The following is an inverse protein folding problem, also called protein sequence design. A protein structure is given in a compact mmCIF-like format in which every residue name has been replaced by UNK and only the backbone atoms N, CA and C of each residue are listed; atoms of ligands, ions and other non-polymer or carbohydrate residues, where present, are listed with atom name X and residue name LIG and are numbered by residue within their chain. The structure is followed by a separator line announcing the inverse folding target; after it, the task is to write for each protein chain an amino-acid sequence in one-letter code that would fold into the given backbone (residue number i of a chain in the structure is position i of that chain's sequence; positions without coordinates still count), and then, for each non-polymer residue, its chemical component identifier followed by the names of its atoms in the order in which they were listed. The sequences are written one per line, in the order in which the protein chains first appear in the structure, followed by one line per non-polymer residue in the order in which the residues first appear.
data_IF_034077442520
#
_entry.id   IF_034077442520
#
_cell.length_a   1.000
_cell.length_b   1.000
_cell.length_c   1.000
_cell.angle_alpha   90.00
_cell.angle_beta   90.00
_cell.angle_gamma   90.00
#
_symmetry.space_group_name_H-M   'P 1'
#
loop_
_entity.id
_entity.type
_entity.pdbx_description
1 polymer ?
#
# COMPACT_ATOMS: atom_id res chain seq x y z
N UNK A 1 -10.59 -28.11 31.13
CA UNK A 1 -9.80 -26.96 31.05
C UNK A 1 -10.52 -25.43 32.15
N UNK A 2 -9.29 -25.43 33.08
CA UNK A 2 -9.87 -24.58 34.29
C UNK A 2 -9.64 -23.34 33.31
N UNK A 3 -10.68 -21.96 33.06
CA UNK A 3 -10.25 -21.10 32.31
C UNK A 3 -10.00 -19.77 33.06
N UNK A 4 -9.99 -20.09 34.34
CA UNK A 4 -9.49 -19.12 35.67
C UNK A 4 -7.69 -18.95 35.20
N UNK A 5 -7.08 -19.90 34.81
CA UNK A 5 -5.92 -20.05 34.67
C UNK A 5 -4.81 -19.58 33.44
N UNK A 6 -5.48 -18.69 32.87
CA UNK A 6 -4.59 -18.17 32.14
C UNK A 6 -3.37 -16.72 32.02
N UNK A 7 -2.27 -17.23 32.22
CA UNK A 7 -0.98 -16.39 32.78
C UNK A 7 -1.19 -14.80 31.67
N UNK A 8 -0.78 -14.29 32.50
CA UNK A 8 -0.77 -12.52 31.66
C UNK A 8 0.50 -12.69 30.46
N UNK A 9 0.35 -12.14 29.17
CA UNK A 9 0.54 -12.11 27.92
C UNK A 9 2.14 -11.68 28.28
N UNK A 10 3.18 -12.42 27.97
CA UNK A 10 4.68 -11.55 28.30
C UNK A 10 5.96 -12.16 27.57
N UNK A 11 5.32 -11.70 26.09
CA UNK A 11 6.61 -12.37 24.74
C UNK A 11 7.91 -11.86 25.42
N UNK A 12 8.63 -12.99 24.67
CA UNK A 12 9.60 -12.66 25.39
C UNK A 12 10.52 -11.56 23.98
N UNK A 13 11.62 -10.80 24.63
CA UNK A 13 11.96 -9.78 23.69
C UNK A 13 12.55 -10.40 22.90
N UNK A 14 12.43 -9.85 21.02
CA UNK A 14 13.16 -10.20 19.91
C UNK A 14 13.22 -9.12 18.81
N UNK A 15 14.42 -9.27 18.88
CA UNK A 15 15.30 -8.09 17.41
C UNK A 15 14.30 -8.78 16.45
N UNK A 16 13.26 -8.18 15.60
CA UNK A 16 12.77 -8.63 14.21
C UNK A 16 13.60 -8.04 12.88
N UNK A 17 14.67 -8.46 12.47
CA UNK A 17 15.22 -8.82 11.61
C UNK A 17 14.92 -9.04 9.67
N UNK A 18 13.49 -9.72 9.82
CA UNK A 18 12.86 -10.06 8.81
C UNK A 18 12.26 -8.69 7.55
N UNK A 19 11.83 -8.97 6.62
CA UNK A 19 10.63 -7.93 5.87
C UNK A 19 9.71 -7.55 6.05
N UNK A 20 9.18 -7.94 7.63
CA UNK A 20 8.13 -7.46 8.50
C UNK A 20 7.69 -8.57 9.22
N UNK A 21 6.58 -8.53 9.60
CA UNK A 21 6.47 -6.88 10.79
C UNK A 21 7.57 -6.16 11.62
N UNK A 22 8.27 -5.45 11.83
CA UNK A 22 8.84 -4.86 12.64
C UNK A 22 8.60 -4.63 14.10
N UNK A 23 9.52 -4.54 14.77
CA UNK A 23 9.76 -3.54 16.10
C UNK A 23 8.47 -2.35 15.91
N UNK A 24 7.64 -2.34 16.71
CA UNK A 24 7.01 -0.76 16.86
C UNK A 24 7.98 0.04 17.68
N UNK A 25 8.33 0.93 17.51
CA UNK A 25 8.61 1.85 18.73
C UNK A 25 7.95 1.74 20.25
N UNK A 26 8.50 2.16 21.47
CA UNK A 26 7.90 2.02 22.50
C UNK A 26 7.01 3.14 22.88
N UNK A 27 6.98 4.68 22.14
CA UNK A 27 6.26 5.38 21.95
C UNK A 27 4.66 5.00 21.42
N UNK A 28 4.93 4.33 20.39
CA UNK A 28 3.53 3.67 19.86
C UNK A 28 2.77 2.71 20.64
N UNK A 29 3.32 1.69 21.04
CA UNK A 29 3.18 0.61 22.06
C UNK A 29 2.13 1.03 22.96
N UNK A 30 2.81 2.52 23.75
CA UNK A 30 2.23 3.39 24.94
C UNK A 30 0.73 3.95 24.53
N UNK A 31 1.41 4.33 23.19
CA UNK A 31 -0.36 5.04 22.61
C UNK A 31 -1.81 4.25 22.51
N UNK A 32 -1.22 2.84 22.20
CA UNK A 32 -1.64 1.98 21.48
C UNK A 32 -2.87 1.12 23.02
N UNK A 33 -1.92 1.87 24.78
CA UNK A 33 -2.98 1.84 25.89
C UNK A 33 -3.94 2.53 26.21
N UNK A 34 -3.98 3.69 25.65
CA UNK A 34 -4.89 4.51 25.77
C UNK A 34 -6.52 4.81 25.96
N UNK A 35 -6.98 5.13 26.52
CA UNK A 35 -8.43 4.58 27.07
C UNK A 35 -9.10 5.13 25.54
N UNK A 36 -9.92 4.13 25.32
CA UNK A 36 -11.17 3.94 23.77
C UNK A 36 -11.92 5.29 24.23
N UNK A 37 -12.10 6.08 23.05
CA UNK A 37 -13.19 7.57 22.71
C UNK A 37 -14.47 6.43 21.95
N UNK A 38 -15.56 7.18 22.25
CA UNK A 38 -16.64 6.95 21.57
C UNK A 38 -16.47 7.28 19.88
N UNK A 39 -17.22 6.54 18.90
CA UNK A 39 -17.07 6.74 18.05
C UNK A 39 -17.77 8.47 17.15
N UNK A 40 -18.48 8.77 17.92
CA UNK A 40 -19.46 10.15 18.07
C UNK A 40 -18.16 11.17 19.03
N UNK A 41 -17.69 10.89 19.55
CA UNK A 41 -17.06 11.91 20.60
C UNK A 41 -16.32 12.97 19.87
N UNK A 42 -16.06 14.23 19.74
CA UNK A 42 -15.69 15.22 19.45
C UNK A 42 -14.19 14.89 19.39
N UNK A 43 -13.47 14.47 20.29
CA UNK A 43 -11.93 13.85 20.15
C UNK A 43 -11.44 12.92 19.01
N UNK A 44 -12.58 12.37 19.32
CA UNK A 44 -12.18 10.91 18.21
C UNK A 44 -11.92 11.39 16.66
N UNK A 45 -13.12 12.30 16.42
CA UNK A 45 -13.32 13.32 15.15
C UNK A 45 -12.29 14.15 15.10
N UNK A 46 -11.49 15.01 15.71
CA UNK A 46 -10.45 15.90 15.63
C UNK A 46 -9.15 14.78 15.85
N UNK A 47 -8.65 13.68 16.49
CA UNK A 47 -7.82 12.58 16.02
C UNK A 47 -7.92 12.03 14.72
N UNK A 48 -9.04 11.80 14.27
CA UNK A 48 -9.17 11.09 12.82
C UNK A 48 -8.58 12.22 11.92
N UNK A 49 -9.01 13.84 11.88
CA UNK A 49 -8.38 14.18 11.01
C UNK A 49 -6.89 14.76 10.70
N UNK A 50 -6.33 14.62 12.27
CA UNK A 50 -4.72 15.27 12.82
C UNK A 50 -4.41 13.74 11.95
N UNK A 51 -4.91 12.51 11.89
CA UNK A 51 -4.03 11.18 11.12
C UNK A 51 -4.51 11.33 9.99
N UNK A 52 -5.38 11.88 9.27
CA UNK A 52 -5.47 12.21 7.76
C UNK A 52 -4.77 13.42 7.23
N UNK A 53 -4.44 13.95 8.13
CA UNK A 53 -2.73 15.29 7.81
C UNK A 53 -1.78 14.99 7.98
N UNK A 54 -1.27 14.14 9.18
CA UNK A 54 -0.52 13.88 9.34
C UNK A 54 -0.02 12.20 8.05
N UNK A 55 -0.93 11.80 7.82
CA UNK A 55 -0.61 10.78 6.27
C UNK A 55 -0.60 11.61 4.82
N UNK A 56 -1.03 12.85 4.80
CA UNK A 56 -1.11 13.57 3.97
C UNK A 56 0.82 13.93 3.57
N UNK A 57 1.24 14.89 4.45
CA UNK A 57 2.55 14.81 4.88
C UNK A 57 3.97 13.30 4.32
N UNK A 58 3.14 12.46 5.07
CA UNK A 58 3.81 11.00 4.67
C UNK A 58 4.06 10.06 3.26
N UNK A 59 2.85 10.65 2.28
CA UNK A 59 2.15 10.24 1.20
C UNK A 59 2.72 11.34 0.33
N UNK A 60 3.12 12.57 0.93
CA UNK A 60 3.29 13.45 -0.02
C UNK A 60 2.58 14.37 -0.83
N UNK A 61 1.39 14.31 -0.50
CA UNK A 61 -0.14 14.51 -1.61
C UNK A 61 -0.95 15.70 -0.82
N UNK A 62 -1.17 16.25 -1.32
CA UNK A 62 -2.31 17.58 -0.62
C UNK A 62 -3.71 16.40 -1.24
N UNK A 63 -3.87 15.29 -1.51
CA UNK A 63 -5.13 14.49 -1.65
C UNK A 63 -6.16 14.82 -0.38
N UNK A 64 -7.43 15.34 -0.46
CA UNK A 64 -8.08 14.96 0.84
C UNK A 64 -8.85 14.18 1.34
N UNK A 65 -8.64 12.71 0.40
CA UNK A 65 -8.95 11.72 0.63
C UNK A 65 -7.90 10.60 1.20
N UNK A 66 -7.07 10.82 2.31
CA UNK A 66 -5.84 10.29 3.03
C UNK A 66 -6.47 9.87 3.93
N UNK A 67 -6.91 8.47 4.03
CA UNK A 67 -7.35 7.85 5.47
C UNK A 67 -6.72 6.52 5.71
N UNK A 68 -7.18 5.75 6.52
CA UNK A 68 -6.71 4.51 7.62
C UNK A 68 -8.02 3.39 7.13
N UNK A 69 -7.51 2.23 6.24
CA UNK A 69 -8.40 1.42 6.35
C UNK A 69 -8.52 0.96 7.08
N UNK A 70 -9.56 0.17 8.15
CA UNK A 70 -9.56 -1.00 9.64
C UNK A 70 -9.38 -2.42 8.66
N UNK A 71 -8.05 -3.02 8.96
CA UNK A 71 -7.36 -4.22 8.28
C UNK A 71 -5.77 -3.84 7.53
N UNK A 72 -5.77 -5.49 7.54
CA UNK A 72 -4.41 -5.55 6.96
C UNK A 72 -4.34 -4.69 5.61
N UNK A 73 -2.95 -5.00 5.22
CA UNK A 73 -2.58 -3.77 4.03
C UNK A 73 -3.12 -4.12 2.92
N UNK A 74 -3.33 -5.42 2.83
CA UNK A 74 -4.56 -6.05 1.31
C UNK A 74 -5.69 -5.62 1.28
N UNK A 75 -6.33 -5.28 2.50
CA UNK A 75 -7.95 -4.70 2.56
C UNK A 75 -7.89 -3.36 1.89
N UNK A 76 -6.42 -2.76 2.39
CA UNK A 76 -6.18 -1.18 1.53
C UNK A 76 -5.88 -1.08 0.26
N UNK A 77 -5.05 -2.24 -0.35
CA UNK A 77 -5.30 -2.38 -1.40
C UNK A 77 -6.50 -2.83 -2.51
N UNK A 78 -7.04 -3.94 -1.44
CA UNK A 78 -8.80 -4.00 -1.99
C UNK A 78 -9.50 -3.04 -1.88
N UNK A 79 -10.14 -2.10 -1.54
CA UNK A 79 -10.83 -1.38 -1.22
C UNK A 79 -10.35 -0.03 -1.93
N UNK A 80 -8.67 0.25 -2.47
CA UNK A 80 -8.76 1.47 -3.63
C UNK A 80 -9.18 0.14 -4.95
N UNK A 81 -8.71 -0.74 -5.15
CA UNK A 81 -8.86 -1.70 -6.26
C UNK A 81 -10.80 -1.73 -6.58
N UNK A 82 -11.65 -2.26 -6.02
CA UNK A 82 -12.84 -2.31 -5.92
C UNK A 82 -13.89 -0.80 -6.02
N UNK A 83 -12.99 0.47 -5.32
CA UNK A 83 -13.55 1.67 -6.08
C UNK A 83 -12.60 2.03 -7.22
N UNK A 84 -11.98 1.73 -7.62
CA UNK A 84 -10.92 2.56 -9.20
C UNK A 84 -11.19 1.02 -10.62
N UNK A 85 -11.88 0.13 -10.19
CA UNK A 85 -12.21 -0.95 -11.09
C UNK A 85 -13.33 -1.19 -11.41
N UNK A 86 -13.92 -0.83 -12.75
CA UNK A 86 -15.29 -1.50 -13.73
C UNK A 86 -15.02 -3.30 -13.65
N UNK A 87 -16.12 -3.54 -13.53
CA UNK A 87 -16.11 -5.54 -14.13
C UNK A 87 -15.60 -5.37 -15.77
N UNK A 88 -14.79 -5.83 -16.48
CA UNK A 88 -14.21 -5.60 -17.59
C UNK A 88 -13.39 -4.58 -17.93
N UNK A 89 -12.81 -3.68 -17.22
CA UNK A 89 -11.38 -2.62 -16.79
C UNK A 89 -10.45 -3.68 -17.29
N UNK A 90 -9.67 -3.29 -18.82
CA UNK A 90 -8.44 -3.99 -18.87
C UNK A 90 -7.45 -3.24 -17.65
N UNK A 91 -6.68 -3.78 -16.96
CA UNK A 91 -5.76 -3.52 -15.68
C UNK A 91 -4.61 -3.67 -16.42
N UNK A 92 -3.05 -3.23 -16.12
CA UNK A 92 -1.88 -3.60 -16.22
C UNK A 92 -1.22 -3.68 -15.03
N UNK A 93 -0.88 -4.77 -15.27
CA UNK A 93 0.21 -5.22 -13.59
C UNK A 93 1.88 -5.61 -14.44
N UNK A 94 2.75 -4.77 -14.50
CA UNK A 94 4.19 -5.10 -14.02
C UNK A 94 4.45 -5.76 -13.37
N UNK A 95 4.86 -7.16 -13.71
CA UNK A 95 5.22 -8.41 -11.95
C UNK A 95 6.68 -8.54 -12.62
N UNK A 96 6.94 -8.41 -11.24
CA UNK A 96 8.49 -8.44 -11.06
C UNK A 96 8.98 -9.44 -10.02
N UNK A 97 7.73 -9.25 -8.82
CA UNK A 97 7.94 -10.06 -7.91
C UNK A 97 6.42 -10.98 -7.47
N UNK A 98 6.53 -11.56 -6.32
CA UNK A 98 5.37 -11.85 -5.59
C UNK A 98 4.15 -11.20 -5.26
N UNK A 99 4.17 -9.65 -4.66
CA UNK A 99 3.05 -8.56 -4.75
C UNK A 99 2.85 -8.17 -5.96
N UNK A 100 3.05 -8.19 -7.13
CA UNK A 100 2.69 -8.02 -8.33
C UNK A 100 1.58 -9.37 -8.58
N UNK A 101 2.39 -10.77 -8.53
CA UNK A 101 0.90 -11.56 -8.48
C UNK A 101 -0.09 -11.48 -7.64
N UNK A 102 0.00 -10.75 -6.52
CA UNK A 102 -1.15 -10.33 -5.54
C UNK A 102 -2.07 -9.53 -6.27
N UNK A 103 -1.28 -8.45 -6.43
CA UNK A 103 -2.20 -7.04 -7.05
C UNK A 103 -3.29 -8.01 -8.46
N UNK A 104 -2.76 -8.62 -9.41
CA UNK A 104 -2.94 -9.39 -10.00
C UNK A 104 -4.46 -10.41 -9.60
N UNK A 105 -4.20 -11.15 -8.57
CA UNK A 105 -5.17 -11.76 -7.77
C UNK A 105 -6.51 -11.15 -7.47
N UNK A 106 -6.41 -10.03 -6.54
CA UNK A 106 -6.95 -9.20 -5.90
C UNK A 106 -7.47 -8.09 -7.09
N UNK A 107 -6.93 -7.88 -8.51
CA UNK A 107 -7.86 -7.57 -9.46
C UNK A 107 -9.00 -8.24 -10.44
N UNK A 108 -8.50 -9.38 -10.64
CA UNK A 108 -9.14 -10.71 -11.38
C UNK A 108 -10.39 -10.90 -10.10
N UNK A 109 -10.29 -10.58 -8.93
CA UNK A 109 -11.71 -10.92 -7.96
C UNK A 109 -12.45 -9.47 -7.94
N UNK A 110 -12.02 -8.41 -8.66
CA UNK A 110 -12.39 -6.87 -8.98
C UNK A 110 -13.11 -7.28 -10.28
N UNK A 111 -12.92 -8.42 -10.68
CA UNK A 111 -13.61 -8.57 -12.23
C UNK A 111 -13.05 -7.77 -13.27
N UNK A 112 -11.48 -7.36 -13.40
CA UNK A 112 -10.84 -6.67 -14.28
C UNK A 112 -10.41 -8.19 -15.61
N UNK A 113 -10.45 -7.33 -16.26
CA UNK A 113 -9.28 -7.91 -17.62
C UNK A 113 -7.68 -7.75 -17.49
N UNK A 114 -7.27 -8.91 -16.87
CA UNK A 114 -5.79 -8.43 -16.07
C UNK A 114 -4.49 -8.89 -17.12
N UNK A 115 -3.86 -7.71 -17.77
CA UNK A 115 -2.63 -7.81 -18.48
C UNK A 115 -1.77 -8.09 -17.45
N UNK A 116 -0.53 -8.49 -17.57
CA UNK A 116 0.85 -8.83 -17.58
C UNK A 116 1.67 -8.58 -18.21
N UNK A 117 2.53 -8.05 -17.44
CA UNK A 117 4.38 -8.15 -18.47
C UNK A 117 5.03 -8.28 -17.39
N UNK A 118 5.97 -9.45 -17.50
CA UNK A 118 7.10 -9.98 -16.45
C UNK A 118 8.67 -9.51 -17.13
N UNK A 119 9.70 -9.23 -15.64
CA UNK A 119 10.61 -9.62 -16.04
C UNK A 119 11.46 -10.42 -14.78
N UNK A 120 12.64 -11.40 -15.08
CA UNK A 120 13.13 -12.08 -14.20
C UNK A 120 12.92 -11.75 -12.88
N UNK A 121 13.67 -12.48 -11.42
CA UNK A 121 13.56 -11.57 -10.34
C UNK A 121 14.90 -11.08 -9.98
N UNK A 122 14.92 -9.76 -9.81
CA UNK A 122 16.03 -9.49 -9.40
C UNK A 122 16.59 -7.73 -10.36
N UNK A 123 15.25 -8.46 -11.41
CA UNK A 123 15.12 -7.21 -12.18
C UNK A 123 14.17 -6.09 -11.97
N UNK A 124 13.58 -5.34 -12.72
CA UNK A 124 12.65 -3.74 -12.92
C UNK A 124 12.37 -3.45 -14.03
N UNK A 125 11.20 -2.67 -14.40
CA UNK A 125 10.73 -2.64 -15.65
C UNK A 125 11.70 -0.58 -15.86
N UNK A 126 12.24 -0.80 -16.75
CA UNK A 126 12.33 0.60 -17.79
C UNK A 126 10.91 1.62 -17.70
N UNK A 127 11.15 2.59 -18.04
CA UNK A 127 9.85 3.48 -18.51
C UNK A 127 9.39 2.96 -19.85
N UNK A 128 10.07 3.07 -20.93
CA UNK A 128 9.78 2.73 -21.87
C UNK A 128 9.24 0.96 -22.10
N UNK A 129 9.32 0.16 -21.38
CA UNK A 129 9.16 -1.04 -21.42
C UNK A 129 6.93 -1.05 -20.62
N UNK A 130 6.95 -0.05 -19.64
CA UNK A 130 5.96 0.22 -19.38
C UNK A 130 4.96 0.89 -20.21
N UNK A 131 5.60 1.87 -20.46
CA UNK A 131 5.02 2.68 -21.84
C UNK A 131 4.72 1.49 -23.42
N UNK A 132 5.39 0.77 -23.56
CA UNK A 132 5.24 0.00 -24.86
C UNK A 132 3.64 -1.10 -24.25
N UNK A 133 4.36 -1.37 -23.13
CA UNK A 133 3.00 -2.42 -22.31
C UNK A 133 1.48 -1.60 -22.54
N UNK A 134 1.60 -0.59 -22.14
CA UNK A 134 0.51 0.79 -21.90
C UNK A 134 -0.01 0.62 -23.56
N UNK A 135 0.50 1.36 -24.02
CA UNK A 135 0.26 1.15 -25.79
C UNK A 135 -0.39 -0.12 -26.81
N UNK A 136 0.07 -1.10 -26.45
CA UNK A 136 -0.43 -2.42 -26.71
C UNK A 136 -1.71 -2.93 -25.86
N UNK A 137 -1.97 -2.97 -24.52
CA UNK A 137 -3.18 -3.45 -23.73
C UNK A 137 -4.44 -2.06 -23.81
N UNK A 138 -3.92 -1.05 -24.21
CA UNK A 138 -4.81 0.13 -23.43
C UNK A 138 -5.55 0.06 -22.45
N UNK A 139 -4.76 0.19 -21.24
CA UNK A 139 -5.65 -0.18 -20.04
C UNK A 139 -5.90 1.08 -19.20
N UNK A 140 -6.95 0.80 -18.27
CA UNK A 140 -7.74 1.81 -17.95
C UNK A 140 -7.04 1.99 -16.47
N UNK A 141 -6.14 1.24 -16.03
CA UNK A 141 -5.35 1.23 -14.66
C UNK A 141 -3.87 0.46 -14.58
N UNK A 142 -2.96 1.30 -14.58
CA UNK A 142 -1.83 0.64 -13.73
C UNK A 142 -1.55 0.69 -12.79
N UNK A 143 -1.47 -1.28 -12.28
CA UNK A 143 -0.93 -1.66 -10.95
C UNK A 143 0.29 -1.36 -10.66
N UNK A 144 1.06 -1.08 -9.68
CA UNK A 144 2.42 -1.58 -10.06
C UNK A 144 2.32 -1.95 -8.07
N UNK A 145 3.82 -2.09 -8.06
CA UNK A 145 4.20 -2.56 -6.65
C UNK A 145 5.60 -1.56 -6.45
N UNK A 146 5.82 -0.80 -5.88
CA UNK A 146 7.06 -0.09 -4.94
C UNK A 146 8.08 -0.74 -4.81
N UNK A 147 8.08 -1.33 -3.68
CA UNK A 147 8.56 -2.59 -3.60
C UNK A 147 8.61 -4.02 -3.27
N UNK A 148 8.91 -4.69 -3.58
CA UNK A 148 8.96 -5.93 -3.58
C UNK A 148 9.81 -6.59 -2.82
N UNK A 149 9.25 -7.31 -1.71
CA UNK A 149 10.43 -8.02 -0.33
C UNK A 149 10.89 -9.33 -0.75
N UNK A 150 9.92 -10.17 -1.83
CA UNK A 150 10.03 -11.40 -2.33
C UNK A 150 11.33 -11.74 -3.51
N UNK A 151 11.54 -9.82 -3.54
CA UNK A 151 12.79 -10.17 -4.98
C UNK A 151 13.68 -9.13 -4.76
N UNK A 152 13.95 -8.43 -3.45
CA UNK A 152 14.19 -7.59 -2.46
C UNK A 152 14.50 -5.99 -3.60
N UNK A 153 13.61 -6.23 -4.52
CA UNK A 153 13.50 -4.91 -5.33
C UNK A 153 12.71 -3.68 -5.34
N UNK A 154 13.60 -2.43 -5.98
CA UNK A 154 12.04 -1.24 -5.80
C UNK A 154 12.20 -0.90 -7.17
N UNK A 155 11.01 -0.60 -8.19
CA UNK A 155 10.76 -0.14 -9.35
C UNK A 155 10.63 1.39 -8.86
N UNK A 156 11.63 2.04 -9.48
CA UNK A 156 11.59 3.68 -10.35
C UNK A 156 9.85 4.23 -10.40
N UNK A 157 9.18 4.51 -9.88
CA UNK A 157 7.84 5.32 -10.19
C UNK A 157 7.66 6.98 -10.96
N UNK A 158 8.95 7.47 -10.61
CA UNK A 158 8.67 8.68 -11.00
C UNK A 158 8.27 9.27 -12.27
N UNK A 159 9.27 8.55 -13.51
CA UNK A 159 8.37 8.90 -14.63
C UNK A 159 7.37 8.07 -15.27
N UNK A 160 6.65 7.21 -14.49
CA UNK A 160 5.33 6.33 -14.88
C UNK A 160 3.96 7.61 -15.26
N UNK A 161 4.15 8.22 -14.00
CA UNK A 161 3.13 9.44 -13.91
C UNK A 161 2.19 10.22 -15.08
N UNK A 162 4.29 10.60 -15.71
CA UNK A 162 3.90 11.27 -16.78
C UNK A 162 3.19 10.51 -18.27
N UNK A 163 3.90 9.16 -18.15
CA UNK A 163 3.25 8.13 -19.17
C UNK A 163 1.59 7.76 -18.96
N UNK A 164 1.74 7.74 -17.70
CA UNK A 164 0.15 7.67 -17.12
C UNK A 164 -0.93 8.51 -17.95
N UNK A 165 -0.29 9.54 -17.28
CA UNK A 165 -1.17 10.88 -18.02
C UNK A 165 -1.28 11.19 -19.54
N UNK A 166 -0.35 11.12 -20.15
CA UNK A 166 -0.05 10.85 -21.43
C UNK A 166 -1.35 10.10 -22.44
N UNK A 167 -1.58 8.79 -22.05
CA UNK A 167 -2.46 7.52 -22.25
C UNK A 167 -3.42 7.63 -21.53
N UNK A 168 -3.81 8.59 -20.75
CA UNK A 168 -5.09 8.50 -20.08
C UNK A 168 -5.41 7.24 -19.12
N UNK A 169 -4.44 7.03 -17.96
CA UNK A 169 -4.40 5.86 -17.49
C UNK A 169 -3.94 5.54 -16.37
N UNK A 170 -5.07 5.58 -15.31
CA UNK A 170 -4.78 5.77 -13.89
C UNK A 170 -3.64 4.86 -13.51
N UNK A 171 -3.08 5.56 -12.31
CA UNK A 171 -2.07 5.15 -12.02
C UNK A 171 -2.13 5.11 -10.12
N UNK A 172 -2.01 3.35 -9.81
CA UNK A 172 -1.97 2.92 -8.65
C UNK A 172 -0.49 2.15 -8.02
N UNK A 173 -0.14 2.57 -7.25
CA UNK A 173 1.05 1.80 -6.40
C UNK A 173 0.55 1.36 -5.24
N UNK A 174 1.00 -0.09 -5.09
CA UNK A 174 1.64 -0.70 -3.80
C UNK A 174 2.50 -0.25 -2.92
N UNK A 175 2.62 0.44 -1.94
CA UNK A 175 3.77 1.10 -1.31
C UNK A 175 4.03 0.36 0.12
N UNK A 176 3.24 -0.76 0.36
CA UNK A 176 3.46 -1.52 1.73
C UNK A 176 4.60 -1.43 1.90
N UNK A 177 5.91 -2.08 1.11
CA UNK A 177 7.27 -2.23 2.14
C UNK A 177 8.09 -1.32 2.28
N UNK A 178 7.80 -0.26 1.44
CA UNK A 178 8.69 1.06 0.74
C UNK A 178 8.23 2.45 1.44
N UNK A 179 7.02 2.70 1.74
CA UNK A 179 6.40 4.10 1.94
C UNK A 179 7.34 4.39 3.60
N UNK A 180 7.90 5.57 3.60
CA UNK A 180 8.60 6.05 4.45
C UNK A 180 9.82 5.75 4.88
N UNK A 181 10.30 4.63 4.12
CA UNK A 181 11.64 3.85 4.02
C UNK A 181 12.31 4.27 2.83
N UNK A 182 11.46 4.80 1.66
CA UNK A 182 12.44 5.05 0.45
C UNK A 182 11.09 6.07 -0.07
N UNK A 183 11.75 6.97 -0.90
CA UNK A 183 11.13 8.39 -1.60
C UNK A 183 9.57 7.49 -2.10
N UNK A 184 8.84 8.69 -1.79
CA UNK A 184 7.41 8.32 -2.87
C UNK A 184 6.83 9.78 -2.58
N UNK A 185 6.70 10.34 -3.57
CA UNK A 185 6.59 11.92 -3.98
C UNK A 185 4.87 11.74 -5.27
N UNK A 186 3.86 11.59 -4.21
CA UNK A 186 2.64 10.82 -4.83
C UNK A 186 1.97 11.48 -5.62
N UNK A 187 2.32 13.24 -5.17
CA UNK A 187 1.56 14.09 -6.53
C UNK A 187 2.80 14.65 -7.24
N UNK A 188 3.62 14.62 -7.33
CA UNK A 188 4.80 15.14 -7.91
C UNK A 188 4.81 13.70 -8.97
N UNK A 189 4.82 12.90 -8.74
CA UNK A 189 4.99 11.44 -9.23
C UNK A 189 3.83 11.48 -10.20
N UNK A 190 2.73 11.79 -9.97
CA UNK A 190 1.30 11.52 -10.62
C UNK A 190 0.83 10.52 -10.63
N UNK A 191 0.81 9.97 -9.17
CA UNK A 191 0.24 8.74 -8.41
C UNK A 191 -1.09 8.65 -7.98
N UNK A 192 -2.19 8.17 -8.85
CA UNK A 192 -3.92 8.44 -8.53
C UNK A 192 -3.88 7.91 -7.56
N UNK A 193 -3.41 6.58 -7.24
CA UNK A 193 -3.81 6.03 -5.74
C UNK A 193 -2.54 5.23 -5.21
N UNK A 194 -2.55 5.49 -3.84
CA UNK A 194 -1.72 4.68 -3.28
C UNK A 194 -2.22 3.79 -1.90
N UNK A 195 -1.66 2.61 -1.56
CA UNK A 195 -1.63 2.39 -0.01
C UNK A 195 -0.66 1.44 0.29
N UNK A 196 -0.69 1.48 1.71
CA UNK A 196 0.72 1.07 2.72
C UNK A 196 0.30 -0.06 3.31
N UNK A 197 1.14 -0.34 4.32
CA UNK A 197 1.22 -1.08 5.59
C UNK A 197 1.86 -0.32 6.85
N UNK A 198 1.13 -0.41 7.77
CA UNK A 198 1.96 0.15 8.89
C UNK A 198 2.97 -1.13 9.56
N UNK A 199 2.56 -2.08 9.62
CA UNK A 199 4.01 -2.98 9.99
C UNK A 199 5.07 -3.06 9.16
N UNK A 200 5.29 -2.24 8.56
CA UNK A 200 6.66 -2.16 7.48
C UNK A 200 7.42 -0.90 7.67
N UNK A 201 7.97 -0.13 7.32
CA UNK A 201 8.54 1.21 7.25
C UNK A 201 8.18 2.34 7.98
N UNK A 202 6.85 2.41 7.91
CA UNK A 202 5.99 2.79 8.88
C UNK A 202 6.06 3.15 10.32
N UNK A 203 6.61 1.84 10.76
CA UNK A 203 6.64 1.25 12.21
C UNK A 203 6.00 1.08 13.16
N UNK A 204 4.58 1.11 13.04
CA UNK A 204 3.40 0.62 13.24
C UNK A 204 3.13 -0.52 13.78
N UNK A 205 2.30 -1.14 14.62
CA UNK A 205 1.57 -2.78 14.18
C UNK A 205 0.72 -2.67 12.75
N UNK A 206 0.82 -4.26 12.32
CA UNK A 206 -0.36 -4.53 11.79
C UNK A 206 -1.90 -4.52 12.19
N UNK A 207 -2.68 -3.72 11.22
CA UNK A 207 -4.22 -3.95 11.57
C UNK A 207 -4.91 -2.65 11.10
N UNK A 208 -4.09 -1.69 10.46
CA UNK A 208 -4.46 -0.94 9.55
C UNK A 208 -3.90 -0.49 8.42
N UNK A 209 -4.24 -0.03 6.93
CA UNK A 209 -3.78 0.20 5.91
C UNK A 209 -3.53 1.95 5.87
N UNK A 210 -2.52 3.00 5.77
CA UNK A 210 -3.08 3.93 5.50
C UNK A 210 -3.19 3.64 3.68
#
# INVERSE_FOLDING_TARGET
MDINHYPQINPPQRLLMGPGPINADPRVLRAMSSQLLGQYDPAMTHYMNEVMALYRGVFRTENRWTLLVDGTSRAGIEAILLSAIRPGDKVLVPVFGRFGHLLCEIARRCRADVHTIEVPWGEVFTPDQIEEAIKKVRPRLLLTVQGDTSTTMLQPLAQLGAICKQYGVLFYTDATASLAGNALETDAWGLDAVSAGMQKCLGGPSGTSP
#
